data_IF_449083740727
#
_entry.id   IF_449083740727
#
_cell.length_a   1.000
_cell.length_b   1.000
_cell.length_c   1.000
_cell.angle_alpha   90.00
_cell.angle_beta   90.00
_cell.angle_gamma   90.00
#
_symmetry.space_group_name_H-M   'P 1'
#
loop_
_entity.id
_entity.type
_entity.pdbx_description
1 polymer ?
#
# COMPACT_ATOMS: atom_id res chain seq x y z
N UNK A 1 2.88 27.91 16.18
CA UNK A 1 4.16 27.42 15.26
C UNK A 1 3.44 26.20 14.38
N UNK A 2 2.94 26.77 13.34
CA UNK A 2 1.98 25.86 12.25
C UNK A 2 3.46 25.31 11.13
N UNK A 3 4.19 25.09 11.37
CA UNK A 3 5.17 24.72 10.20
C UNK A 3 4.40 23.00 9.46
N UNK A 4 3.90 23.83 8.15
CA UNK A 4 4.32 23.57 6.84
C UNK A 4 4.74 21.85 6.55
N UNK A 5 2.97 21.37 6.64
CA UNK A 5 2.80 20.08 6.29
C UNK A 5 1.88 19.96 4.61
N UNK A 6 2.77 20.92 3.72
CA UNK A 6 1.94 20.93 2.24
C UNK A 6 3.75 19.87 1.43
N UNK A 7 3.24 18.32 1.34
CA UNK A 7 3.63 18.21 0.24
C UNK A 7 4.78 16.29 0.57
N UNK A 8 4.61 16.42 1.51
CA UNK A 8 5.18 15.07 2.00
C UNK A 8 4.07 14.03 2.18
N UNK A 9 4.24 13.20 1.28
CA UNK A 9 3.17 11.77 0.99
C UNK A 9 4.15 11.31 2.49
N UNK A 10 2.84 10.35 2.84
CA UNK A 10 2.88 9.40 4.64
C UNK A 10 3.83 8.26 3.72
N UNK A 11 5.21 7.84 4.18
CA UNK A 11 5.47 6.97 3.50
C UNK A 11 4.47 5.95 4.40
N UNK A 12 3.76 5.63 4.56
CA UNK A 12 3.04 4.18 5.24
C UNK A 12 1.72 4.16 4.42
N UNK A 13 1.25 5.30 3.46
CA UNK A 13 0.20 5.55 2.94
C UNK A 13 1.13 5.17 1.25
N UNK A 14 1.93 5.26 1.02
CA UNK A 14 2.85 5.02 -0.32
C UNK A 14 3.20 3.95 -0.23
N UNK A 15 3.38 2.41 0.92
CA UNK A 15 3.69 1.42 1.05
C UNK A 15 2.07 0.97 0.87
N UNK A 16 1.40 0.96 1.43
CA UNK A 16 -0.25 0.85 1.10
C UNK A 16 -0.81 0.68 -0.12
N UNK A 17 -0.22 1.96 -0.99
CA UNK A 17 -0.62 2.04 -2.08
C UNK A 17 0.16 0.98 -2.78
N UNK A 18 1.19 0.61 -2.86
CA UNK A 18 2.44 -0.42 -3.69
C UNK A 18 1.43 -1.69 -3.04
N UNK A 19 0.99 -1.87 -2.00
CA UNK A 19 0.44 -3.26 -1.60
C UNK A 19 -0.60 -3.60 -2.34
N UNK A 20 -1.33 -2.51 -2.46
CA UNK A 20 -3.19 -2.66 -3.96
C UNK A 20 -2.51 -3.16 -5.17
N UNK A 21 -1.16 -1.96 -5.44
CA UNK A 21 -1.09 -2.46 -6.88
C UNK A 21 -0.43 -4.07 -6.87
N UNK A 22 0.40 -4.18 -6.04
CA UNK A 22 0.98 -5.68 -6.32
C UNK A 22 -0.56 -6.57 -6.29
N UNK A 23 -1.55 -6.25 -5.26
CA UNK A 23 -2.80 -7.52 -5.73
C UNK A 23 -3.19 -7.23 -6.77
N UNK A 24 -3.40 -6.05 -7.35
CA UNK A 24 -3.43 -5.99 -9.02
C UNK A 24 -3.34 -6.89 -9.81
N UNK A 25 -1.80 -6.87 -9.46
CA UNK A 25 -0.85 -7.86 -10.28
C UNK A 25 -1.26 -9.49 -10.61
N UNK A 26 -1.48 -9.04 -8.87
CA UNK A 26 -1.82 -10.90 -8.65
C UNK A 26 -2.93 -11.27 -9.46
N UNK A 27 -3.97 -10.22 -9.78
CA UNK A 27 -5.34 -10.85 -10.03
C UNK A 27 -5.25 -10.29 -11.87
N UNK A 28 -4.89 -9.39 -12.27
CA UNK A 28 -5.30 -9.27 -13.91
C UNK A 28 -3.70 -9.87 -14.85
N UNK A 29 -2.61 -9.65 -13.56
CA UNK A 29 -1.19 -9.85 -15.14
C UNK A 29 -0.38 -10.57 -14.08
N UNK A 30 -1.04 -12.29 -14.04
CA UNK A 30 -0.10 -13.40 -13.49
C UNK A 30 1.50 -13.48 -14.19
N UNK A 31 1.06 -13.26 -15.44
CA UNK A 31 2.42 -13.73 -15.99
C UNK A 31 3.68 -12.40 -15.88
N UNK A 32 3.55 -11.62 -15.18
CA UNK A 32 3.95 -10.21 -15.07
C UNK A 32 5.04 -10.51 -13.62
N UNK A 33 4.64 -11.63 -12.90
CA UNK A 33 5.18 -12.22 -11.24
C UNK A 33 4.75 -10.76 -10.43
N UNK A 34 4.71 -11.45 -9.27
CA UNK A 34 4.97 -10.02 -8.01
C UNK A 34 6.01 -10.67 -7.04
N UNK A 35 7.10 -9.25 -6.70
CA UNK A 35 7.54 -9.40 -5.84
C UNK A 35 7.56 -9.83 -4.96
N UNK A 36 6.60 -9.83 -4.36
CA UNK A 36 5.57 -10.26 -2.97
C UNK A 36 4.14 -10.84 -3.15
N UNK A 37 3.80 -11.75 -2.64
CA UNK A 37 2.17 -12.23 -2.98
C UNK A 37 1.64 -11.35 -1.74
N UNK A 38 0.30 -10.53 -2.34
CA UNK A 38 -0.47 -9.52 -1.59
C UNK A 38 -1.89 -10.67 -1.41
N UNK A 39 -2.64 -10.32 -0.44
CA UNK A 39 -3.76 -10.40 -0.09
C UNK A 39 -4.38 -9.86 0.31
N UNK A 40 -5.89 -9.27 0.19
CA UNK A 40 -6.78 -8.56 1.31
C UNK A 40 -7.15 -8.58 2.94
N UNK A 41 -6.85 -9.91 3.44
CA UNK A 41 -6.30 -9.98 4.89
C UNK A 41 -4.85 -9.30 5.02
N UNK A 42 -4.47 -8.92 4.02
CA UNK A 42 -2.66 -8.67 4.75
C UNK A 42 -3.44 -7.17 4.07
N UNK A 43 -3.48 -6.30 2.82
CA UNK A 43 -3.99 -4.75 3.13
C UNK A 43 -5.28 -4.52 4.29
N UNK A 44 -5.97 -5.37 4.89
CA UNK A 44 -6.78 -4.69 5.89
C UNK A 44 -5.93 -4.45 7.62
N UNK A 45 -4.70 -5.36 7.34
CA UNK A 45 -3.95 -5.37 8.51
C UNK A 45 -3.34 -4.12 8.43
N UNK A 46 -2.79 -3.43 7.02
CA UNK A 46 -1.63 -2.69 6.69
C UNK A 46 -2.92 -1.24 7.24
N UNK A 47 -3.84 -1.25 6.66
CA UNK A 47 -5.38 -0.50 6.74
C UNK A 47 -5.26 -0.18 8.73
N UNK A 48 -5.58 -1.34 9.33
CA UNK A 48 -5.76 -1.22 10.63
C UNK A 48 -4.38 -0.26 11.23
N UNK A 49 -2.77 -0.55 11.05
CA UNK A 49 -2.04 -0.04 11.29
C UNK A 49 -1.66 1.29 10.46
N UNK A 50 -2.30 2.00 10.14
CA UNK A 50 -2.37 3.03 9.32
C UNK A 50 -3.38 4.27 10.52
N UNK A 51 -4.54 3.49 11.10
CA UNK A 51 -5.42 4.24 11.67
C UNK A 51 -5.40 4.62 13.26
N UNK A 52 -4.27 3.96 13.75
CA UNK A 52 -4.14 3.45 15.16
C UNK A 52 -2.83 4.23 15.51
#
# INVERSE_FOLDING_TARGET
MVAERKGAQDARMLEFRWLLEELRVSFFAQELRTPQPVSIKRLEKAWGQLNH
#
